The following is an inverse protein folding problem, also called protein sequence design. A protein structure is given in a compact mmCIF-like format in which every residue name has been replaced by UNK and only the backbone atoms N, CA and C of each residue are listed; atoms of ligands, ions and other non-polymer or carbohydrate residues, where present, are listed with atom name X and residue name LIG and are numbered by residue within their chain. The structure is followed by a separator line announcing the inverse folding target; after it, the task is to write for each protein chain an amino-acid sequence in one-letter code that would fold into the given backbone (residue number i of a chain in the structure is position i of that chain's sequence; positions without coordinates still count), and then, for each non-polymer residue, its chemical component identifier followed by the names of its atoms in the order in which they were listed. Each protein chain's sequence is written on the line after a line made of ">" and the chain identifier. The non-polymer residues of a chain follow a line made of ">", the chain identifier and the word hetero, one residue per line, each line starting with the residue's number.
data_IF_092260265318
#
_entry.id   IF_092260265318
#
_cell.length_a   1.000
_cell.length_b   1.000
_cell.length_c   1.000
_cell.angle_alpha   90.00
_cell.angle_beta   90.00
_cell.angle_gamma   90.00
#
_symmetry.space_group_name_H-M   'P 1'
#
loop_
_entity.id
_entity.type
_entity.pdbx_description
1 polymer ?
#
# COMPACT_ATOMS: atom_id res chain seq x y z
N UNK A 1 30.90 -38.71 14.95
CA UNK A 1 30.96 -37.51 13.95
C UNK A 1 29.56 -37.35 12.97
N UNK A 2 28.11 -36.82 13.65
CA UNK A 2 27.06 -36.67 12.96
C UNK A 2 26.28 -35.56 13.79
N UNK A 3 27.01 -35.16 14.57
CA UNK A 3 26.65 -33.12 15.00
C UNK A 3 26.97 -31.73 14.20
N UNK A 4 28.25 -32.15 13.46
CA UNK A 4 28.72 -31.23 12.75
C UNK A 4 27.63 -30.73 11.30
N UNK A 5 27.41 -32.23 10.77
CA UNK A 5 26.73 -32.48 9.62
C UNK A 5 25.67 -31.71 9.59
N UNK A 6 24.84 -31.98 10.94
CA UNK A 6 23.39 -31.46 10.98
C UNK A 6 23.29 -29.90 11.26
N UNK A 7 24.35 -29.35 11.27
CA UNK A 7 24.74 -27.73 11.64
C UNK A 7 24.61 -27.18 10.70
N UNK A 8 25.68 -27.93 9.55
CA UNK A 8 25.96 -27.37 8.29
C UNK A 8 24.63 -26.92 7.62
N UNK A 9 23.71 -28.45 7.57
CA UNK A 9 22.54 -28.50 7.12
C UNK A 9 21.57 -27.51 7.13
N UNK A 10 21.32 -26.99 8.78
CA UNK A 10 20.87 -25.82 9.33
C UNK A 10 20.98 -24.28 8.92
N UNK A 11 22.05 -24.52 8.79
CA UNK A 11 23.04 -23.26 8.04
C UNK A 11 22.49 -23.22 6.57
N UNK A 12 22.45 -23.68 5.86
CA UNK A 12 22.48 -23.90 4.36
C UNK A 12 20.73 -23.74 4.24
N UNK A 13 20.18 -24.49 4.73
CA UNK A 13 18.64 -23.51 4.76
C UNK A 13 18.15 -22.54 5.04
N UNK A 14 18.58 -22.45 6.46
CA UNK A 14 17.93 -20.92 6.59
C UNK A 14 18.73 -19.54 5.31
N UNK A 15 20.01 -20.21 4.72
CA UNK A 15 20.34 -19.22 3.62
C UNK A 15 19.57 -19.42 2.40
N UNK A 16 18.65 -20.51 2.10
CA UNK A 16 18.29 -20.53 0.90
C UNK A 16 16.80 -19.95 1.42
N UNK A 17 16.24 -20.07 2.37
CA UNK A 17 14.98 -19.30 2.79
C UNK A 17 14.94 -17.40 3.17
N UNK A 18 16.41 -17.17 3.12
CA UNK A 18 16.04 -16.07 3.28
C UNK A 18 16.45 -15.38 1.56
N UNK A 19 17.26 -16.14 0.92
CA UNK A 19 16.90 -15.45 -0.67
C UNK A 19 15.98 -15.74 -0.97
N UNK A 20 15.08 -16.91 -1.05
CA UNK A 20 13.80 -17.02 -1.72
C UNK A 20 12.82 -15.84 -0.89
N UNK A 21 12.57 -15.28 -0.12
CA UNK A 21 12.07 -14.27 0.55
C UNK A 21 12.39 -12.66 0.02
N UNK A 22 13.42 -12.72 -0.38
CA UNK A 22 14.47 -11.59 -0.82
C UNK A 22 13.25 -11.56 -2.55
N UNK A 23 13.34 -12.43 -3.02
CA UNK A 23 12.55 -12.96 -4.60
C UNK A 23 11.35 -12.54 -4.44
N UNK A 24 10.41 -13.10 -3.01
CA UNK A 24 9.29 -12.38 -3.13
C UNK A 24 8.91 -11.13 -2.66
N UNK A 25 9.72 -10.61 -2.19
CA UNK A 25 9.17 -8.74 -1.74
C UNK A 25 9.31 -8.32 -3.10
N UNK A 26 8.43 -8.31 -4.19
CA UNK A 26 7.96 -7.99 -5.50
C UNK A 26 7.81 -5.95 -5.27
N UNK A 27 8.96 -5.37 -5.64
CA UNK A 27 8.61 -3.69 -5.40
C UNK A 27 7.31 -3.27 -5.95
N UNK A 28 6.42 -2.64 -5.96
CA UNK A 28 5.15 -2.27 -6.75
C UNK A 28 5.50 -2.20 -8.48
N UNK A 29 4.63 -2.38 -8.91
CA UNK A 29 4.71 -2.56 -10.08
C UNK A 29 4.46 -0.96 -10.62
N UNK A 30 5.10 -1.15 -12.15
CA UNK A 30 4.44 0.87 -12.75
C UNK A 30 2.82 0.97 -12.48
N UNK A 31 2.02 -0.23 -13.24
CA UNK A 31 1.16 -0.27 -12.88
C UNK A 31 0.36 -0.07 -11.65
N UNK A 32 0.57 -0.92 -10.91
CA UNK A 32 0.17 -0.21 -9.31
C UNK A 32 0.38 1.24 -9.26
N UNK A 33 1.35 1.77 -9.48
CA UNK A 33 1.93 3.18 -8.96
C UNK A 33 0.91 3.76 -9.65
N UNK A 34 0.74 3.85 -10.88
CA UNK A 34 -0.54 4.53 -11.39
C UNK A 34 -1.92 4.09 -10.99
N UNK A 35 -2.06 3.23 -11.13
CA UNK A 35 -3.32 3.32 -10.37
C UNK A 35 -3.86 3.72 -8.81
N UNK A 36 -2.21 3.49 -8.19
CA UNK A 36 -2.77 4.03 -6.90
C UNK A 36 -2.82 5.59 -7.04
N UNK A 37 -1.92 6.08 -7.83
CA UNK A 37 -2.14 7.72 -8.07
C UNK A 37 -3.10 8.17 -8.35
N UNK A 38 -3.83 7.80 -9.69
CA UNK A 38 -5.24 7.92 -9.93
C UNK A 38 -6.39 8.01 -9.03
N UNK A 39 -6.39 6.73 -7.77
CA UNK A 39 -6.92 6.58 -6.87
C UNK A 39 -7.29 7.72 -5.93
N UNK A 40 -6.24 7.88 -5.60
CA UNK A 40 -5.83 9.35 -5.05
C UNK A 40 -6.39 10.55 -5.69
N UNK A 41 -5.95 10.57 -7.19
CA UNK A 41 -6.80 11.86 -7.51
C UNK A 41 -7.69 12.09 -7.60
N UNK A 42 -8.93 10.39 -7.77
CA UNK A 42 -10.21 10.15 -7.48
C UNK A 42 -10.88 10.92 -6.16
N UNK A 43 -9.94 10.02 -5.17
CA UNK A 43 -10.40 10.63 -4.11
C UNK A 43 -10.09 11.69 -3.16
N UNK A 44 -9.13 13.21 -4.11
CA UNK A 44 -8.89 14.09 -3.35
C UNK A 44 -10.31 14.88 -4.21
N UNK A 45 -10.39 15.07 -5.55
CA UNK A 45 -11.56 15.34 -6.35
C UNK A 45 -12.94 15.59 -5.58
N UNK A 46 -13.19 14.04 -5.24
CA UNK A 46 -14.34 13.19 -4.31
C UNK A 46 -14.56 14.64 -3.48
N UNK A 47 -13.42 14.70 -2.59
CA UNK A 47 -13.73 15.48 -1.11
C UNK A 47 -13.81 17.03 -1.38
N UNK A 48 -12.91 17.51 -2.52
CA UNK A 48 -13.14 19.24 -2.80
C UNK A 48 -14.32 18.88 -3.26
N UNK A 49 -14.85 18.13 -4.25
CA UNK A 49 -16.57 18.56 -4.30
C UNK A 49 -17.62 18.29 -3.53
N UNK A 50 -17.36 17.42 -2.25
CA UNK A 50 -18.04 17.47 -1.13
C UNK A 50 -18.33 18.46 -0.28
N UNK A 51 -16.85 19.31 0.02
CA UNK A 51 -16.74 20.03 0.50
C UNK A 51 -17.53 21.52 -0.11
N UNK A 52 -17.21 21.47 -1.39
CA UNK A 52 -18.04 22.90 -1.99
C UNK A 52 -19.76 22.28 -1.84
N UNK A 53 -20.19 21.43 -1.86
CA UNK A 53 -21.62 20.95 -1.52
C UNK A 53 -22.32 21.16 -0.54
N UNK A 54 -21.44 20.87 0.76
CA UNK A 54 -21.40 21.61 1.71
C UNK A 54 -21.53 22.76 2.49
N UNK A 55 -20.44 23.72 1.83
CA UNK A 55 -20.44 24.99 1.89
C UNK A 55 -21.77 25.83 1.32
N UNK A 56 -21.87 25.31 -0.19
CA UNK A 56 -23.59 25.57 -0.72
C UNK A 56 -24.49 25.58 0.59
N UNK A 57 -24.69 23.93 0.69
CA UNK A 57 -26.22 23.70 1.91
C UNK A 57 -25.81 24.19 2.58
N UNK A 58 -24.90 24.70 3.66
CA UNK A 58 -24.60 25.78 4.79
C UNK A 58 -24.90 27.63 4.36
N UNK A 59 -24.63 27.40 3.02
CA UNK A 59 -24.78 29.09 2.53
C UNK A 59 -26.75 28.97 2.32
N UNK A 60 -27.06 27.90 1.93
CA UNK A 60 -28.71 28.11 1.31
C UNK A 60 -29.64 28.02 2.24
N UNK A 61 -28.94 27.20 3.64
CA UNK A 61 -29.44 26.75 5.30
C UNK A 61 -29.73 28.22 6.25
N UNK A 62 -28.58 28.65 5.45
CA UNK A 62 -28.46 30.38 6.41
C UNK A 62 -28.89 31.45 5.90
N UNK A 63 -29.15 31.53 4.52
CA UNK A 63 -29.89 32.48 3.74
C UNK A 63 -31.74 32.20 4.12
N UNK A 64 -31.97 31.13 4.36
CA UNK A 64 -33.57 30.68 4.39
C UNK A 64 -34.06 30.88 6.01
N UNK A 65 -33.56 31.78 6.82
CA UNK A 65 -33.82 32.26 8.36
C UNK A 65 -33.49 33.16 8.15
#
# INVERSE_FOLDING_TARGET
>A
MRKRNSRAIGILTMTVLVLALSACQKPEGPAQRAGKAIDNAAANAGQQIENAGDNIKNAAKRGSN
#
